data_IF_131021873124
#
_entry.id   IF_131021873124
#
_cell.length_a   1.000
_cell.length_b   1.000
_cell.length_c   1.000
_cell.angle_alpha   90.00
_cell.angle_beta   90.00
_cell.angle_gamma   90.00
#
_symmetry.space_group_name_H-M   'P 1'
#
loop_
_entity.id
_entity.type
_entity.pdbx_description
1 polymer ?
#
# COMPACT_ATOMS: atom_id res chain seq x y z
N UNK A 1 33.97 -1.23 -27.02
CA UNK A 1 32.20 -0.49 -27.69
C UNK A 1 32.78 -1.08 -29.35
N UNK A 2 32.06 -1.34 -29.86
CA UNK A 2 31.87 -2.08 -31.34
C UNK A 2 32.31 -0.89 -32.32
N UNK A 3 31.89 0.15 -32.08
CA UNK A 3 32.06 1.53 -33.13
C UNK A 3 31.64 1.65 -34.12
N UNK A 4 30.69 0.83 -34.75
CA UNK A 4 29.84 1.11 -35.90
C UNK A 4 28.20 1.02 -35.09
N UNK A 5 28.10 0.76 -34.55
CA UNK A 5 26.35 1.00 -34.11
C UNK A 5 25.95 2.63 -33.38
N UNK A 6 24.64 2.54 -33.78
CA UNK A 6 24.46 3.45 -33.63
C UNK A 6 24.50 4.43 -32.30
N UNK A 7 24.69 3.95 -31.57
CA UNK A 7 25.04 4.33 -29.98
C UNK A 7 26.43 4.53 -29.59
N UNK A 8 27.60 4.07 -30.62
CA UNK A 8 28.83 4.10 -30.85
C UNK A 8 29.11 5.40 -32.01
N UNK A 9 28.38 5.97 -32.63
CA UNK A 9 28.04 6.68 -33.36
C UNK A 9 27.99 7.88 -32.32
N UNK A 10 27.17 8.25 -31.59
CA UNK A 10 26.63 9.26 -30.92
C UNK A 10 27.87 9.99 -30.25
N UNK A 11 28.10 11.46 -30.87
CA UNK A 11 29.34 11.97 -30.17
C UNK A 11 28.95 12.84 -28.76
N UNK A 12 27.82 13.13 -28.86
CA UNK A 12 26.98 13.95 -27.42
C UNK A 12 25.77 13.22 -27.02
N UNK A 13 25.91 12.95 -25.53
CA UNK A 13 25.30 12.72 -24.18
C UNK A 13 23.88 13.12 -24.94
N UNK A 14 22.61 12.25 -24.63
CA UNK A 14 21.51 12.56 -24.90
C UNK A 14 20.69 13.33 -24.03
N UNK A 15 21.21 13.97 -22.59
CA UNK A 15 20.97 14.55 -21.84
C UNK A 15 19.71 13.94 -20.98
N UNK A 16 18.78 12.99 -21.93
CA UNK A 16 17.42 12.73 -21.16
C UNK A 16 17.35 11.21 -20.07
N UNK A 17 18.13 10.55 -20.81
CA UNK A 17 18.43 9.41 -19.73
C UNK A 17 19.04 9.42 -18.58
N UNK A 18 18.54 8.42 -17.75
CA UNK A 18 18.38 8.51 -16.17
C UNK A 18 20.14 9.10 -15.39
N UNK A 19 21.04 8.58 -16.13
CA UNK A 19 22.42 9.37 -16.41
C UNK A 19 22.68 10.32 -16.38
N UNK A 20 22.03 10.91 -17.61
CA UNK A 20 22.31 11.58 -17.50
C UNK A 20 21.91 13.58 -17.18
N UNK A 21 20.17 13.19 -16.45
CA UNK A 21 19.70 13.47 -15.63
C UNK A 21 20.31 13.69 -14.53
N UNK A 22 20.53 13.13 -13.82
CA UNK A 22 21.26 12.82 -12.46
C UNK A 22 22.24 13.33 -12.22
N UNK A 23 23.13 13.24 -13.44
CA UNK A 23 24.34 14.02 -14.09
C UNK A 23 24.01 15.73 -14.27
N UNK A 24 22.89 16.07 -14.71
CA UNK A 24 22.98 17.54 -14.05
C UNK A 24 22.08 18.37 -13.14
N UNK A 25 22.00 17.25 -12.19
CA UNK A 25 21.32 17.68 -10.61
C UNK A 25 22.59 17.62 -10.00
N UNK A 26 23.28 16.28 -9.90
CA UNK A 26 23.78 15.97 -8.49
C UNK A 26 25.30 15.63 -9.12
N UNK A 27 25.97 15.85 -10.22
CA UNK A 27 27.21 15.25 -10.52
C UNK A 27 27.13 14.17 -10.22
N UNK A 28 26.19 12.73 -10.69
CA UNK A 28 26.20 11.81 -11.13
C UNK A 28 27.48 11.20 -11.96
N UNK A 29 27.18 9.99 -12.46
CA UNK A 29 28.16 8.88 -13.62
C UNK A 29 28.01 9.75 -15.39
N UNK A 30 28.77 9.63 -15.56
CA UNK A 30 29.08 10.35 -16.85
C UNK A 30 28.32 9.33 -18.16
N UNK A 31 27.93 8.40 -17.81
CA UNK A 31 27.79 7.47 -18.79
C UNK A 31 26.35 7.46 -19.08
N UNK A 32 26.29 8.11 -20.35
CA UNK A 32 25.10 8.30 -21.18
C UNK A 32 24.17 6.86 -22.22
N UNK A 33 23.10 6.36 -21.53
CA UNK A 33 22.54 5.08 -21.90
C UNK A 33 22.36 4.85 -23.07
N UNK A 34 22.05 6.33 -23.67
CA UNK A 34 22.13 5.82 -24.98
C UNK A 34 23.65 6.25 -26.23
N UNK A 35 24.43 6.20 -25.24
CA UNK A 35 25.59 5.92 -25.72
C UNK A 35 26.78 4.82 -25.28
N UNK A 36 25.82 3.71 -24.62
CA UNK A 36 26.56 2.51 -24.70
C UNK A 36 26.23 1.25 -25.74
N UNK A 37 27.25 0.90 -26.34
CA UNK A 37 27.41 -0.30 -27.23
C UNK A 37 26.31 -0.52 -27.31
N UNK A 38 25.76 -1.37 -28.29
CA UNK A 38 24.87 -2.24 -28.50
C UNK A 38 24.94 -3.86 -28.59
N UNK A 39 26.13 -4.14 -29.21
CA UNK A 39 26.64 -5.19 -29.53
C UNK A 39 28.13 -5.06 -28.29
N UNK A 40 27.91 -5.22 -27.39
CA UNK A 40 29.01 -5.37 -25.91
C UNK A 40 28.88 -7.21 -25.98
N UNK A 41 29.26 -7.87 -26.49
CA UNK A 41 29.60 -9.32 -26.17
C UNK A 41 29.55 -9.48 -24.73
N UNK A 42 28.12 -10.09 -24.13
CA UNK A 42 28.27 -10.40 -22.86
C UNK A 42 29.10 -11.41 -22.52
N UNK A 43 30.24 -11.23 -21.72
CA UNK A 43 30.84 -11.97 -21.01
C UNK A 43 30.67 -11.45 -19.75
N UNK A 44 30.04 -12.09 -19.25
CA UNK A 44 30.15 -12.37 -17.62
C UNK A 44 29.81 -10.97 -16.36
N UNK A 45 29.17 -11.00 -15.34
CA UNK A 45 29.48 -10.81 -14.18
C UNK A 45 29.99 -9.43 -13.60
N UNK A 46 28.62 -8.52 -13.74
CA UNK A 46 28.79 -7.37 -12.27
C UNK A 46 27.52 -7.31 -11.34
N UNK A 47 27.47 -8.45 -10.41
CA UNK A 47 26.10 -7.84 -9.42
C UNK A 47 25.88 -6.84 -9.39
N UNK A 48 25.41 -5.75 -9.27
CA UNK A 48 25.06 -5.06 -7.97
C UNK A 48 23.71 -4.81 -7.31
N UNK A 49 23.69 -5.19 -5.94
CA UNK A 49 22.53 -5.26 -5.68
C UNK A 49 21.70 -4.11 -5.30
N UNK A 50 20.75 -3.75 -5.79
CA UNK A 50 19.38 -2.80 -5.70
C UNK A 50 18.85 -3.17 -4.09
N UNK A 51 19.39 -3.03 -3.41
CA UNK A 51 19.08 -2.83 -1.82
C UNK A 51 17.53 -1.81 -1.73
N UNK A 52 16.62 -2.53 -1.11
CA UNK A 52 15.16 -1.55 -0.80
C UNK A 52 15.77 -0.65 0.39
N UNK A 53 15.16 0.48 -0.24
CA UNK A 53 15.20 1.65 0.60
C UNK A 53 13.90 2.51 0.72
N UNK A 54 12.66 1.91 1.14
CA UNK A 54 11.76 2.71 1.04
C UNK A 54 11.89 4.65 1.92
N UNK A 55 11.49 5.35 1.23
CA UNK A 55 11.55 6.64 1.86
C UNK A 55 10.26 6.82 1.41
N UNK A 56 9.60 7.07 2.15
CA UNK A 56 8.33 8.18 2.00
C UNK A 56 8.74 9.50 1.64
N UNK A 57 8.35 9.92 0.50
CA UNK A 57 8.30 11.56 0.32
C UNK A 57 7.07 11.98 0.12
N UNK A 58 6.43 12.49 1.15
CA UNK A 58 5.54 13.61 0.88
C UNK A 58 5.18 14.70 -0.01
N UNK A 59 4.08 14.83 -0.33
CA UNK A 59 3.80 15.81 -1.47
C UNK A 59 4.03 17.45 -1.55
N UNK A 60 4.67 17.65 -2.75
CA UNK A 60 4.83 18.69 -2.97
C UNK A 60 4.16 18.62 -4.72
N UNK A 61 2.81 18.78 -4.86
CA UNK A 61 2.50 19.39 -6.24
C UNK A 61 3.58 20.19 -7.07
N UNK A 62 3.79 19.79 -8.29
CA UNK A 62 4.42 20.92 -9.46
C UNK A 62 4.68 19.74 -10.79
N UNK A 63 3.89 20.19 -11.40
CA UNK A 63 3.80 19.43 -12.90
C UNK A 63 5.37 19.77 -13.74
N UNK A 64 5.49 18.41 -13.94
CA UNK A 64 6.35 18.52 -15.20
C UNK A 64 6.68 17.41 -16.29
N UNK A 65 5.20 17.79 -17.10
CA UNK A 65 4.73 16.90 -17.94
C UNK A 65 6.19 16.63 -18.65
N UNK A 66 6.84 15.78 -18.14
CA UNK A 66 8.12 14.95 -19.51
C UNK A 66 7.37 13.78 -20.41
N UNK A 67 7.25 14.29 -21.28
CA UNK A 67 6.44 13.29 -22.60
C UNK A 67 7.48 12.19 -22.87
N UNK A 68 7.69 11.10 -21.89
CA UNK A 68 8.72 9.99 -22.59
C UNK A 68 7.86 9.06 -23.39
N UNK A 69 8.50 8.19 -24.16
CA UNK A 69 8.01 7.55 -25.16
C UNK A 69 6.82 6.48 -24.80
N UNK A 70 5.77 6.43 -25.40
CA UNK A 70 4.56 6.20 -25.21
C UNK A 70 4.48 4.28 -25.34
N UNK A 71 5.41 3.60 -24.64
CA UNK A 71 4.95 2.38 -24.84
C UNK A 71 4.83 1.60 -23.57
N UNK A 72 4.38 2.16 -22.44
CA UNK A 72 3.55 1.48 -21.94
C UNK A 72 3.13 2.16 -20.82
N UNK A 73 2.06 2.77 -21.55
CA UNK A 73 0.84 3.73 -20.65
C UNK A 73 -0.69 2.74 -20.45
N UNK A 74 -0.33 2.05 -19.29
CA UNK A 74 -1.20 1.31 -19.13
C UNK A 74 -2.91 2.32 -19.23
N UNK A 75 -4.01 1.28 -19.41
CA UNK A 75 -5.30 2.21 -19.17
C UNK A 75 -5.93 2.23 -17.76
N UNK A 76 -6.17 3.47 -17.36
CA UNK A 76 -6.48 3.48 -16.02
C UNK A 76 -7.90 2.32 -15.19
N UNK A 77 -7.79 1.94 -13.95
CA UNK A 77 -8.23 1.18 -13.25
C UNK A 77 -9.75 1.31 -13.02
N UNK A 78 -9.94 2.78 -12.89
CA UNK A 78 -11.25 3.48 -12.54
C UNK A 78 -12.17 2.83 -13.30
N UNK A 79 -13.34 2.74 -12.40
CA UNK A 79 -14.70 1.82 -13.22
C UNK A 79 -15.30 2.58 -14.68
N UNK A 80 -15.01 2.57 -15.75
CA UNK A 80 -15.62 2.82 -17.10
C UNK A 80 -14.94 4.18 -17.58
N UNK A 81 -13.67 4.55 -16.94
CA UNK A 81 -12.68 5.26 -17.41
C UNK A 81 -12.23 4.68 -18.76
N UNK A 82 -11.88 6.08 -19.66
CA UNK A 82 -10.72 5.50 -20.80
C UNK A 82 -9.62 5.64 -20.62
N UNK A 83 -9.20 6.70 -20.03
CA UNK A 83 -8.20 7.42 -19.93
C UNK A 83 -6.95 6.85 -19.61
N UNK A 84 -5.34 7.24 -19.81
CA UNK A 84 -4.31 6.42 -20.02
C UNK A 84 -4.08 6.69 -17.75
N UNK A 85 -3.06 5.69 -17.54
CA UNK A 85 -2.68 5.68 -15.79
C UNK A 85 -1.51 6.98 -15.73
N UNK A 86 -1.52 7.61 -15.15
CA UNK A 86 -0.29 8.43 -14.80
C UNK A 86 1.12 7.71 -14.48
N UNK A 87 2.40 8.19 -14.89
CA UNK A 87 3.49 7.50 -14.64
C UNK A 87 3.64 7.17 -13.54
N UNK A 88 3.85 5.83 -12.90
CA UNK A 88 3.97 5.05 -11.97
C UNK A 88 2.60 5.19 -11.28
N UNK A 89 1.43 5.16 -11.61
CA UNK A 89 0.09 4.83 -10.76
C UNK A 89 -0.88 4.30 -11.73
N UNK A 90 -1.44 3.31 -11.08
CA UNK A 90 -3.01 2.63 -11.82
C UNK A 90 -4.13 3.65 -12.50
N UNK A 91 -4.41 4.69 -11.83
CA UNK A 91 -5.30 5.36 -12.47
C UNK A 91 -5.00 7.07 -13.00
N UNK A 92 -5.81 7.75 -13.44
CA UNK A 92 -5.68 8.57 -14.44
C UNK A 92 -5.53 9.68 -13.30
N UNK A 93 -5.85 9.73 -11.96
CA UNK A 93 -7.25 10.39 -11.61
C UNK A 93 -7.07 9.55 -9.64
N UNK A 94 -7.07 10.28 -8.81
CA UNK A 94 -7.30 10.35 -7.47
C UNK A 94 -8.54 9.98 -7.77
N UNK A 95 -9.27 10.63 -7.84
CA UNK A 95 -10.90 10.71 -8.13
C UNK A 95 -11.13 9.00 -8.71
N UNK A 96 -10.96 8.47 -9.50
CA UNK A 96 -10.50 7.22 -10.15
C UNK A 96 -10.19 5.60 -9.49
N UNK A 97 -9.16 6.42 -8.33
CA UNK A 97 -8.47 4.97 -7.23
C UNK A 97 -9.65 5.15 -6.11
N UNK A 98 -10.05 6.22 -5.87
CA UNK A 98 -10.83 6.42 -4.61
C UNK A 98 -12.37 5.77 -5.09
N UNK A 99 -12.81 6.03 -6.58
CA UNK A 99 -14.35 5.52 -6.85
C UNK A 99 -14.13 4.19 -6.82
N UNK A 100 -12.87 3.40 -7.34
CA UNK A 100 -13.15 1.98 -7.46
C UNK A 100 -12.77 1.38 -5.82
N UNK A 101 -11.79 1.75 -4.85
CA UNK A 101 -11.63 1.57 -3.70
C UNK A 101 -13.07 1.51 -3.02
N UNK A 102 -14.09 2.77 -2.75
CA UNK A 102 -15.35 2.64 -2.37
C UNK A 102 -15.98 1.83 -2.85
N UNK A 103 -16.05 1.40 -4.16
CA UNK A 103 -16.66 0.41 -4.90
C UNK A 103 -16.52 -1.26 -4.34
N UNK A 104 -15.47 -1.02 -4.31
CA UNK A 104 -14.72 -2.56 -3.37
C UNK A 104 -14.75 -2.42 -1.88
N UNK A 105 -14.87 -1.16 -1.43
CA UNK A 105 -15.17 -1.58 0.03
C UNK A 105 -16.62 -1.60 0.27
N UNK A 106 -17.59 -0.87 -0.51
CA UNK A 106 -19.04 -1.16 -0.41
C UNK A 106 -19.46 -2.59 -0.70
N UNK A 107 -19.20 -3.38 -1.74
CA UNK A 107 -19.43 -4.54 -2.23
C UNK A 107 -18.68 -6.03 -1.43
N UNK A 108 -17.37 -5.61 -0.71
CA UNK A 108 -16.39 -6.70 0.33
C UNK A 108 -17.04 -6.80 1.70
N UNK A 109 -17.21 -5.19 2.21
CA UNK A 109 -17.45 -5.03 3.67
C UNK A 109 -18.36 -5.76 4.01
N UNK A 110 -19.57 -5.58 3.47
CA UNK A 110 -20.77 -6.02 4.47
C UNK A 110 -20.87 -7.59 4.29
N UNK A 111 -20.67 -8.37 3.19
CA UNK A 111 -21.32 -9.63 3.15
C UNK A 111 -19.98 -10.44 3.84
N UNK A 112 -18.61 -9.54 3.73
CA UNK A 112 -17.25 -10.41 5.06
C UNK A 112 -17.63 -10.22 6.46
N UNK A 113 -18.06 -8.86 7.19
CA UNK A 113 -18.45 -8.58 8.28
C UNK A 113 -19.80 -9.72 8.56
N UNK A 114 -20.62 -10.12 7.62
CA UNK A 114 -21.95 -11.21 8.00
C UNK A 114 -21.39 -12.65 8.31
N UNK A 115 -20.71 -12.76 7.31
CA UNK A 115 -20.13 -13.98 7.05
C UNK A 115 -19.35 -14.16 8.39
N UNK A 116 -18.63 -13.27 9.43
CA UNK A 116 -17.79 -13.17 10.35
C UNK A 116 -18.10 -13.31 11.00
N UNK A 117 -19.59 -12.64 11.27
CA UNK A 117 -20.32 -12.79 12.33
C UNK A 117 -21.35 -14.45 12.49
N UNK A 118 -21.18 -14.91 11.27
CA UNK A 118 -21.98 -15.95 11.43
C UNK A 118 -21.14 -17.36 12.11
N UNK A 119 -19.72 -17.06 12.35
CA UNK A 119 -18.98 -18.05 12.76
C UNK A 119 -18.10 -17.66 13.99
N UNK A 120 -19.09 -17.48 15.29
CA UNK A 120 -18.51 -17.49 16.41
C UNK A 120 -17.12 -18.32 16.86
N UNK A 121 -15.91 -18.20 17.23
CA UNK A 121 -14.90 -19.06 17.74
C UNK A 121 -15.02 -19.66 18.87
N UNK A 122 -14.43 -20.82 19.06
CA UNK A 122 -14.51 -21.46 20.38
C UNK A 122 -14.46 -20.96 21.59
N UNK A 123 -13.50 -19.11 21.25
CA UNK A 123 -13.23 -18.70 22.51
C UNK A 123 -14.18 -17.83 23.16
N UNK A 124 -14.84 -17.64 22.04
CA UNK A 124 -15.93 -16.61 22.16
C UNK A 124 -17.20 -17.25 22.86
N UNK A 125 -17.07 -18.32 22.49
CA UNK A 125 -18.18 -19.10 22.91
C UNK A 125 -17.77 -19.53 24.34
N UNK A 126 -16.38 -19.75 24.99
CA UNK A 126 -16.01 -20.09 26.38
C UNK A 126 -15.86 -18.86 27.00
N UNK A 127 -15.85 -17.77 26.28
CA UNK A 127 -15.63 -16.42 27.09
C UNK A 127 -17.28 -16.15 27.30
N UNK A 128 -18.30 -16.15 26.45
CA UNK A 128 -19.72 -16.34 26.87
C UNK A 128 -19.84 -16.97 27.71
N UNK A 129 -19.71 -18.32 28.21
CA UNK A 129 -20.16 -19.52 29.29
C UNK A 129 -19.33 -18.72 30.95
N UNK A 130 -18.02 -17.91 30.45
CA UNK A 130 -17.74 -17.68 31.72
C UNK A 130 -17.89 -16.34 32.04
N UNK A 131 -18.32 -15.17 31.66
CA UNK A 131 -18.99 -14.25 31.83
C UNK A 131 -20.79 -14.70 32.48
N UNK A 132 -21.31 -15.55 31.87
CA UNK A 132 -22.79 -16.04 32.36
C UNK A 132 -22.68 -16.60 33.78
N UNK A 133 -21.42 -17.24 34.56
CA UNK A 133 -21.04 -17.69 35.77
C UNK A 133 -20.78 -16.55 36.22
N UNK A 134 -19.81 -15.58 35.91
CA UNK A 134 -19.52 -14.42 36.67
C UNK A 134 -21.10 -13.48 36.93
N UNK A 135 -21.94 -13.16 35.86
CA UNK A 135 -23.00 -12.60 36.37
C UNK A 135 -23.43 -13.71 37.40
N UNK A 136 -23.99 -14.80 36.91
CA UNK A 136 -24.81 -15.32 38.41
C UNK A 136 -24.32 -14.98 39.64
N UNK A 137 -22.89 -15.31 40.14
CA UNK A 137 -22.51 -14.90 41.42
C UNK A 137 -22.50 -13.46 41.34
N UNK A 138 -22.68 -12.69 40.97
CA UNK A 138 -22.76 -11.41 41.15
C UNK A 138 -24.52 -11.17 41.56
N UNK A 139 -25.05 -11.73 41.11
CA UNK A 139 -26.48 -11.51 41.39
C UNK A 139 -26.33 -11.89 42.89
N UNK A 140 -26.40 -13.59 42.79
CA UNK A 140 -26.22 -14.42 44.46
C UNK A 140 -26.08 -13.26 44.98
N UNK A 141 -23.87 -12.89 45.09
CA UNK A 141 -23.84 -11.83 46.13
C UNK A 141 -24.38 -10.70 46.45
N UNK A 142 -25.07 -9.59 45.57
CA UNK A 142 -26.10 -8.65 45.71
C UNK A 142 -27.18 -9.07 46.49
N UNK A 143 -27.67 -10.26 46.31
CA UNK A 143 -29.18 -10.73 47.30
C UNK A 143 -28.39 -11.07 48.69
N UNK A 144 -27.39 -11.86 48.31
CA UNK A 144 -27.08 -11.91 50.15
C UNK A 144 -26.65 -10.47 50.93
N UNK A 145 -25.94 -9.71 50.08
CA UNK A 145 -26.01 -8.82 50.82
C UNK A 145 -27.29 -7.44 50.92
N UNK A 146 -27.83 -7.86 50.34
CA UNK A 146 -29.52 -7.02 50.24
C UNK A 146 -30.89 -7.72 51.80
N UNK A 147 -30.53 -9.19 51.74
CA UNK A 147 -30.42 -9.67 52.92
C UNK A 147 -30.07 -9.25 54.34
N UNK A 148 -28.72 -9.43 54.16
CA UNK A 148 -28.10 -9.13 55.17
C UNK A 148 -28.33 -7.23 56.13
N UNK A 149 -28.09 -6.58 54.80
CA UNK A 149 -28.50 -5.23 55.46
C UNK A 149 -30.41 -4.90 55.45
N UNK A 150 -31.11 -6.11 55.57
CA UNK A 150 -32.49 -5.97 56.00
C UNK A 150 -32.35 -6.46 57.53
N UNK A 151 -31.66 -7.53 58.10
CA UNK A 151 -31.18 -8.02 58.83
C UNK A 151 -30.65 -7.14 59.82
N UNK A 152 -29.72 -6.43 59.51
CA UNK A 152 -29.00 -5.47 60.40
C UNK A 152 -29.80 -4.19 60.35
N UNK A 153 -30.75 -3.57 59.83
CA UNK A 153 -31.51 -2.83 60.03
C UNK A 153 -32.97 -3.00 60.72
N UNK A 154 -32.98 -4.40 61.38
CA UNK A 154 -33.91 -5.07 61.93
C UNK A 154 -33.61 -4.89 63.65
N UNK A 155 -32.26 -5.24 63.68
CA UNK A 155 -31.50 -5.34 64.91
C UNK A 155 -31.13 -4.20 65.30
N UNK A 156 -31.50 -2.91 64.92
CA UNK A 156 -30.63 -1.67 65.66
C UNK A 156 -32.23 -0.70 65.89
N UNK A 157 -33.35 -1.27 65.37
CA UNK A 157 -34.36 -0.68 66.47
C UNK A 157 -34.92 -1.46 67.74
#
# INVERSE_FOLDING_TARGET
SCGHCDNCKRVENCGLCLGCSEMRRFGGSDLCENKTCLNINKQENRSVSKSTKRKRKDSSSDGDHVSLPLLNCNHCYGPGCTQIARYNSKYCSDKCGLSLANARIFHVLPPRLQEWALSPCIAEETNKKNLEVVRKEQLEVRDILKELDKRHKVNIY
#
